data_IF_691084147991
#
_entry.id   IF_691084147991
#
_cell.length_a   1.000
_cell.length_b   1.000
_cell.length_c   1.000
_cell.angle_alpha   90.00
_cell.angle_beta   90.00
_cell.angle_gamma   90.00
#
_symmetry.space_group_name_H-M   'P 1'
#
loop_
_entity.id
_entity.type
_entity.pdbx_description
1 polymer ?
#
# COMPACT_ATOMS: atom_id res chain seq x y z
N UNK A 1 -3.21 25.37 -10.97
CA UNK A 1 -2.55 24.80 -9.84
C UNK A 1 -1.64 23.87 -10.76
N UNK A 2 -0.10 24.10 -11.00
CA UNK A 2 0.66 22.91 -11.40
C UNK A 2 2.25 22.78 -10.41
N UNK A 3 2.88 21.48 -10.95
CA UNK A 3 3.88 21.43 -9.77
C UNK A 3 4.85 22.68 -9.94
N UNK A 4 4.75 23.02 -10.57
CA UNK A 4 5.73 24.90 -10.71
C UNK A 4 5.29 25.89 -9.92
N UNK A 5 3.38 25.47 -9.68
CA UNK A 5 3.19 27.08 -8.81
C UNK A 5 4.15 27.47 -7.91
N UNK A 6 4.08 28.67 -7.65
CA UNK A 6 4.84 29.62 -6.33
C UNK A 6 4.28 28.71 -5.23
N UNK A 7 5.16 28.67 -4.07
CA UNK A 7 4.94 27.98 -2.91
C UNK A 7 3.88 26.89 -2.32
N UNK A 8 3.35 26.00 -3.78
CA UNK A 8 2.90 24.75 -3.53
C UNK A 8 4.15 23.84 -3.05
N UNK A 9 3.99 22.87 -2.05
CA UNK A 9 4.84 22.12 -1.49
C UNK A 9 3.94 20.76 -0.86
N UNK A 10 4.61 20.05 -1.07
CA UNK A 10 4.22 18.31 -0.30
C UNK A 10 5.37 17.72 0.91
N UNK A 11 4.72 17.30 1.47
CA UNK A 11 5.50 16.78 2.14
C UNK A 11 4.75 15.53 3.18
N UNK A 12 5.47 14.50 3.29
CA UNK A 12 4.86 13.15 4.51
C UNK A 12 5.81 13.11 5.68
N UNK A 13 5.10 12.56 6.31
CA UNK A 13 5.62 12.32 7.82
C UNK A 13 5.30 10.54 8.14
N UNK A 14 6.18 9.91 8.45
CA UNK A 14 5.74 8.33 8.97
C UNK A 14 5.61 8.34 10.28
N UNK A 15 4.79 7.58 11.15
CA UNK A 15 5.21 7.44 12.17
C UNK A 15 6.57 7.08 12.84
N UNK A 16 6.78 7.95 14.09
CA UNK A 16 8.14 7.96 14.49
C UNK A 16 9.17 8.41 13.99
N UNK A 17 8.95 9.27 12.82
CA UNK A 17 10.09 9.66 12.06
C UNK A 17 9.65 11.41 11.60
N UNK A 18 10.43 12.05 11.11
CA UNK A 18 10.84 13.26 10.85
C UNK A 18 10.05 13.91 9.38
N UNK A 19 9.43 15.29 9.88
CA UNK A 19 8.95 15.05 8.27
C UNK A 19 10.18 15.12 6.63
N UNK A 20 9.50 14.67 5.87
CA UNK A 20 10.11 14.28 4.26
C UNK A 20 9.17 15.02 4.06
N UNK A 21 10.11 16.22 2.83
CA UNK A 21 9.97 16.64 1.55
C UNK A 21 9.54 15.78 0.31
N UNK A 22 8.37 15.86 -0.50
CA UNK A 22 8.62 15.44 -1.75
C UNK A 22 8.40 16.53 -3.14
N UNK A 23 9.46 16.79 -4.03
CA UNK A 23 9.67 17.06 -5.20
C UNK A 23 8.59 16.79 -6.15
N UNK A 24 8.25 17.89 -6.21
CA UNK A 24 6.64 17.88 -7.38
C UNK A 24 7.20 17.82 -8.81
N UNK A 25 6.77 17.02 -9.76
CA UNK A 25 7.23 17.29 -10.97
C UNK A 25 6.15 16.90 -11.50
N UNK A 26 5.99 17.17 -13.00
CA UNK A 26 4.94 17.29 -14.14
C UNK A 26 4.20 16.10 -14.65
N UNK A 27 2.89 15.85 -14.42
CA UNK A 27 2.82 14.93 -14.65
C UNK A 27 1.45 14.82 -15.70
N UNK A 28 1.15 14.00 -16.42
CA UNK A 28 -0.50 14.49 -17.07
C UNK A 28 -1.09 12.83 -15.99
N UNK A 29 -2.70 13.06 -16.44
CA UNK A 29 -4.20 12.36 -15.82
C UNK A 29 -3.41 10.64 -16.23
N UNK A 30 -2.77 10.27 -17.51
CA UNK A 30 -3.21 9.02 -18.23
C UNK A 30 -1.61 8.38 -17.66
N UNK A 31 -0.64 9.34 -17.44
CA UNK A 31 0.91 9.34 -17.26
C UNK A 31 1.29 8.23 -16.54
N UNK A 32 2.10 7.25 -16.49
CA UNK A 32 2.63 6.00 -15.89
C UNK A 32 3.32 6.50 -14.40
N UNK A 33 3.20 6.32 -13.25
CA UNK A 33 3.33 6.47 -12.44
C UNK A 33 5.08 6.97 -11.83
N UNK A 34 5.29 8.65 -11.31
CA UNK A 34 6.56 9.26 -11.80
C UNK A 34 6.70 9.44 -9.61
N UNK A 35 7.49 9.37 -8.82
CA UNK A 35 7.63 9.98 -7.51
C UNK A 35 7.33 11.38 -7.83
N UNK A 36 6.53 11.78 -6.80
CA UNK A 36 6.05 12.99 -6.64
C UNK A 36 5.15 14.10 -8.23
N UNK A 37 5.07 13.29 -8.91
CA UNK A 37 3.64 13.46 -9.89
C UNK A 37 2.73 14.44 -9.39
N UNK A 38 2.54 15.45 -10.02
CA UNK A 38 0.98 16.35 -9.88
C UNK A 38 0.96 16.80 -11.33
N UNK A 39 -0.47 16.78 -11.23
CA UNK A 39 -1.13 17.41 -12.15
C UNK A 39 -2.40 17.54 -11.90
N UNK A 40 -3.36 18.42 -12.73
CA UNK A 40 -4.48 18.39 -12.23
C UNK A 40 -5.47 17.67 -13.61
N UNK A 41 -6.48 17.14 -13.16
CA UNK A 41 -6.97 15.70 -13.72
C UNK A 41 -7.54 15.92 -15.04
N UNK A 42 -8.86 16.97 -14.99
CA UNK A 42 -9.61 18.13 -15.88
C UNK A 42 -9.99 19.25 -15.62
N UNK A 43 -9.41 20.08 -15.94
CA UNK A 43 -9.48 21.67 -15.80
C UNK A 43 -10.45 21.88 -16.31
N UNK A 44 -11.54 21.43 -17.24
CA UNK A 44 -12.99 21.56 -17.76
C UNK A 44 -13.65 21.12 -17.23
N UNK A 45 -13.90 19.52 -17.01
CA UNK A 45 -15.12 19.00 -16.38
C UNK A 45 -14.73 18.58 -14.84
N UNK A 46 -14.05 18.60 -14.24
CA UNK A 46 -13.49 18.35 -12.86
C UNK A 46 -12.20 19.45 -12.42
N UNK A 47 -12.44 20.71 -12.43
CA UNK A 47 -11.49 21.82 -11.97
C UNK A 47 -11.14 21.52 -10.69
N UNK A 48 -10.13 21.73 -10.48
CA UNK A 48 -9.44 21.61 -8.58
C UNK A 48 -9.34 20.10 -8.33
N UNK A 49 -9.73 19.00 -9.03
CA UNK A 49 -9.19 18.11 -8.61
C UNK A 49 -7.33 17.49 -9.42
N UNK A 50 -6.93 16.97 -8.11
CA UNK A 50 -5.69 16.77 -8.55
C UNK A 50 -4.85 15.30 -8.35
N UNK A 51 -3.93 14.67 -9.38
CA UNK A 51 -3.45 13.82 -9.24
C UNK A 51 -2.26 14.01 -8.39
N UNK A 52 -1.51 13.17 -7.27
CA UNK A 52 -0.51 13.34 -7.12
C UNK A 52 -0.08 11.92 -6.73
N UNK A 53 1.20 11.79 -6.97
CA UNK A 53 2.33 10.74 -7.39
C UNK A 53 3.12 10.20 -6.21
N UNK A 54 2.23 9.66 -5.42
CA UNK A 54 2.81 9.43 -3.61
C UNK A 54 4.09 8.73 -3.79
N UNK A 55 5.71 8.91 -3.38
CA UNK A 55 6.57 8.18 -2.98
C UNK A 55 6.57 6.97 -2.89
N UNK A 56 7.46 6.01 -3.45
CA UNK A 56 7.23 4.39 -2.66
C UNK A 56 7.70 4.54 -0.93
N UNK A 57 8.46 5.38 -0.63
CA UNK A 57 9.42 5.51 0.58
C UNK A 57 8.33 6.00 1.52
N UNK A 58 6.70 6.47 1.28
CA UNK A 58 5.85 6.62 2.04
C UNK A 58 5.04 5.33 2.96
N UNK A 59 5.49 3.98 1.88
CA UNK A 59 4.91 3.20 2.68
C UNK A 59 5.72 1.52 2.89
N UNK A 60 7.09 1.95 2.97
CA UNK A 60 8.01 0.91 3.25
C UNK A 60 7.31 0.45 4.57
N UNK A 61 7.78 -0.89 4.56
CA UNK A 61 7.56 -1.19 6.40
C UNK A 61 8.11 -0.72 7.34
N UNK A 62 7.43 -0.82 8.54
CA UNK A 62 8.33 -0.06 9.82
C UNK A 62 7.73 1.46 10.21
N UNK A 63 6.76 1.35 9.57
CA UNK A 63 5.64 2.26 10.38
C UNK A 63 4.10 2.00 10.24
N UNK A 64 3.32 2.74 11.31
CA UNK A 64 2.18 2.09 11.41
C UNK A 64 1.56 3.10 10.37
N UNK A 65 1.69 4.17 10.75
CA UNK A 65 1.30 4.83 10.27
C UNK A 65 2.10 5.82 9.15
N UNK A 66 1.42 6.87 8.08
CA UNK A 66 2.08 7.81 6.95
C UNK A 66 1.07 8.87 7.22
N UNK A 67 1.52 10.03 6.81
CA UNK A 67 0.75 11.39 6.76
C UNK A 67 1.03 11.89 5.86
N UNK A 68 0.14 12.37 4.71
CA UNK A 68 0.52 13.30 3.66
C UNK A 68 0.35 14.78 3.84
N UNK A 69 0.75 15.50 3.50
CA UNK A 69 0.59 17.08 3.29
C UNK A 69 0.53 17.66 2.39
N UNK A 70 -0.30 18.85 1.69
CA UNK A 70 -0.12 19.56 0.75
C UNK A 70 -0.23 20.85 1.35
N UNK A 71 0.13 21.77 1.22
CA UNK A 71 0.46 23.06 1.29
C UNK A 71 0.61 24.62 0.51
N UNK A 72 -0.32 25.04 0.03
CA UNK A 72 -0.49 26.52 -1.19
C UNK A 72 0.15 27.60 -0.15
N UNK A 73 0.37 28.35 -0.69
CA UNK A 73 0.61 30.48 -0.34
C UNK A 73 -0.18 30.99 -1.96
N UNK A 74 -1.21 31.52 -0.92
CA UNK A 74 -2.29 32.55 -1.57
C UNK A 74 -1.53 33.95 -1.27
N UNK A 75 -0.98 34.65 -2.11
CA UNK A 75 -0.63 36.18 -1.71
C UNK A 75 -1.83 36.71 -2.67
N UNK A 76 -3.10 37.18 -1.59
CA UNK A 76 -3.82 38.05 -1.86
C UNK A 76 -3.12 39.45 -1.06
N UNK A 77 -2.99 40.42 -2.06
CA UNK A 77 -2.93 41.82 -1.17
C UNK A 77 -1.42 42.26 -0.67
N UNK A 78 -0.73 41.11 -0.86
CA UNK A 78 0.77 41.06 -0.23
C UNK A 78 0.78 40.42 0.99
N UNK A 79 -0.58 39.72 1.88
CA UNK A 79 0.04 38.63 2.83
C UNK A 79 0.36 37.38 2.18
N UNK A 80 1.04 36.63 2.97
CA UNK A 80 1.73 35.20 2.58
C UNK A 80 0.70 34.53 3.55
N UNK A 81 -0.44 34.11 2.68
CA UNK A 81 -1.96 32.87 3.72
C UNK A 81 -1.28 31.44 3.28
N UNK A 82 -0.52 30.46 4.15
CA UNK A 82 -0.39 29.18 4.22
C UNK A 82 -2.05 28.63 4.41
N UNK A 83 -2.48 27.87 3.08
CA UNK A 83 -3.48 26.79 3.20
C UNK A 83 -3.16 25.22 3.30
N UNK A 84 -3.71 24.75 3.75
CA UNK A 84 -3.70 23.17 3.93
C UNK A 84 -4.60 22.88 2.53
N UNK A 85 -4.00 22.35 1.58
CA UNK A 85 -4.98 22.44 0.11
C UNK A 85 -5.22 21.10 0.61
N UNK A 86 -4.39 19.89 1.12
CA UNK A 86 -4.58 18.61 1.54
C UNK A 86 -4.36 17.40 2.69
N UNK A 87 -4.60 16.97 3.53
CA UNK A 87 -4.06 16.25 4.50
C UNK A 87 -4.55 14.67 4.49
N UNK A 88 -3.83 14.13 4.24
CA UNK A 88 -4.12 12.45 4.09
C UNK A 88 -3.37 11.70 4.96
N UNK A 89 -4.11 11.21 5.84
CA UNK A 89 -3.26 9.57 6.04
C UNK A 89 -3.85 8.44 5.51
N UNK A 90 -2.50 7.61 5.75
CA UNK A 90 -2.30 6.06 5.71
C UNK A 90 -2.49 5.66 6.84
N UNK A 91 -3.26 4.65 6.91
CA UNK A 91 -3.08 3.06 8.00
C UNK A 91 -1.99 2.02 7.03
N UNK A 92 -0.66 2.26 7.82
CA UNK A 92 -0.05 1.57 7.26
C UNK A 92 0.28 -0.11 7.97
N UNK A 93 -0.74 -0.26 9.27
CA UNK A 93 -0.57 -1.40 10.05
C UNK A 93 -1.15 -2.52 9.32
N UNK A 94 -2.31 -2.33 8.62
CA UNK A 94 -3.10 -3.23 8.27
C UNK A 94 -2.00 -4.17 7.11
N UNK A 95 -0.57 -3.63 6.78
CA UNK A 95 0.13 -4.28 5.65
C UNK A 95 0.75 -4.98 7.16
N UNK A 96 0.79 -5.84 7.42
CA UNK A 96 1.37 -6.68 8.68
C UNK A 96 1.29 -7.69 7.79
N UNK A 97 2.35 -8.08 7.32
CA UNK A 97 2.95 -9.08 7.02
C UNK A 97 2.47 -10.40 7.40
N UNK A 98 1.89 -10.94 7.11
CA UNK A 98 0.89 -12.76 7.73
C UNK A 98 2.26 -13.22 7.08
N UNK A 99 3.17 -13.58 7.95
CA UNK A 99 4.56 -14.46 7.66
C UNK A 99 4.67 -14.93 6.80
N UNK A 100 5.38 -14.42 6.21
CA UNK A 100 6.12 -15.04 4.91
C UNK A 100 5.94 -15.76 3.33
N UNK A 101 4.23 -15.87 3.31
CA UNK A 101 3.61 -16.33 2.40
C UNK A 101 2.42 -15.90 2.58
N UNK A 102 1.73 -15.33 2.72
CA UNK A 102 0.95 -14.75 2.50
C UNK A 102 0.94 -12.88 2.44
N UNK A 103 0.66 -12.68 0.81
CA UNK A 103 1.28 -10.98 0.26
C UNK A 103 -0.31 -10.50 0.50
N UNK A 104 -1.25 -10.73 0.47
CA UNK A 104 -2.45 -10.12 0.83
C UNK A 104 -3.89 -10.69 1.82
N UNK A 105 -4.53 -9.71 2.26
CA UNK A 105 -5.49 -10.22 2.78
C UNK A 105 -6.68 -11.54 2.29
N UNK A 106 -6.41 -11.16 0.78
CA UNK A 106 -7.04 -12.50 -0.22
C UNK A 106 -6.36 -13.88 0.19
N UNK A 107 -4.73 -13.47 0.13
CA UNK A 107 -3.91 -15.18 0.53
C UNK A 107 -4.83 -15.74 1.57
N UNK A 108 -4.86 -14.51 3.03
CA UNK A 108 -4.77 -15.36 4.01
C UNK A 108 -6.19 -15.78 3.86
N UNK A 109 -7.38 -15.18 3.51
CA UNK A 109 -8.74 -16.31 3.57
C UNK A 109 -8.33 -17.25 2.97
N UNK A 110 -8.04 -17.51 1.59
CA UNK A 110 -8.09 -18.17 0.74
C UNK A 110 -7.23 -19.55 1.83
N UNK A 111 -6.56 -19.38 1.91
CA UNK A 111 -5.33 -20.29 2.81
C UNK A 111 -6.30 -20.63 4.27
N UNK A 112 -7.32 -19.98 4.85
CA UNK A 112 -8.21 -20.37 5.86
C UNK A 112 -9.45 -21.07 5.30
N UNK A 113 -9.75 -20.82 3.84
CA UNK A 113 -10.75 -21.84 3.34
C UNK A 113 -10.42 -22.65 2.81
N UNK A 114 -8.97 -22.82 2.27
CA UNK A 114 -8.20 -24.15 1.68
C UNK A 114 -8.26 -25.11 2.98
N UNK A 115 -7.99 -24.51 3.84
CA UNK A 115 -7.79 -25.23 5.66
C UNK A 115 -9.54 -25.97 5.97
N UNK A 116 -9.97 -25.46 5.79
CA UNK A 116 -11.87 -25.87 5.84
C UNK A 116 -12.42 -26.74 5.22
N UNK A 117 -12.54 -26.34 3.90
CA UNK A 117 -13.27 -26.98 2.87
C UNK A 117 -12.29 -27.46 1.33
N UNK A 118 -11.19 -26.86 1.39
CA UNK A 118 -9.78 -28.08 0.68
C UNK A 118 -9.71 -28.99 0.93
N UNK A 119 -9.03 -29.71 -0.18
CA UNK A 119 -8.31 -31.52 -0.33
C UNK A 119 -7.43 -31.19 0.80
N UNK A 120 -7.41 -32.17 1.41
CA UNK A 120 -5.78 -32.40 2.20
C UNK A 120 -5.37 -33.83 1.92
N UNK A 121 -4.46 -33.95 1.62
CA UNK A 121 -3.21 -34.87 1.51
C UNK A 121 -2.27 -35.30 1.44
N UNK A 122 -1.72 -35.97 2.37
CA UNK A 122 -0.78 -36.50 2.90
C UNK A 122 0.16 -37.43 1.83
N UNK A 123 1.69 -37.04 1.34
CA UNK A 123 2.17 -37.78 0.76
C UNK A 123 3.52 -37.75 1.16
N UNK A 124 4.25 -38.71 1.53
CA UNK A 124 5.18 -39.13 2.25
C UNK A 124 5.42 -38.40 3.75
N UNK A 125 6.42 -37.47 3.69
CA UNK A 125 5.94 -36.69 5.21
C UNK A 125 5.94 -35.16 5.11
N UNK A 126 5.39 -35.30 3.82
CA UNK A 126 4.32 -33.80 3.90
C UNK A 126 2.63 -34.01 3.64
N UNK A 127 2.04 -33.14 4.08
CA UNK A 127 0.57 -32.78 4.27
C UNK A 127 0.50 -31.65 3.66
N UNK A 128 -0.20 -31.77 2.36
CA UNK A 128 -0.87 -30.54 0.78
C UNK A 128 -1.78 -30.29 1.70
N UNK A 129 -2.17 -29.07 1.55
CA UNK A 129 -3.34 -28.39 1.52
C UNK A 129 -4.41 -27.85 0.43
N UNK A 130 -4.91 -27.80 -0.52
CA UNK A 130 -5.48 -27.52 -1.63
C UNK A 130 -6.55 -26.65 -1.96
N UNK A 131 -6.98 -25.95 -2.66
CA UNK A 131 -8.42 -25.07 -2.84
C UNK A 131 -9.26 -26.08 -2.68
N UNK A 132 -10.48 -25.09 -2.68
CA UNK A 132 -11.83 -25.88 -2.90
C UNK A 132 -12.05 -26.90 -4.44
N UNK A 133 -10.97 -26.44 -5.30
CA UNK A 133 -10.74 -27.34 -6.81
C UNK A 133 -10.55 -28.54 -6.60
N UNK A 134 -9.73 -28.76 -5.66
CA UNK A 134 -9.25 -30.27 -5.05
C UNK A 134 -8.00 -29.93 -5.87
N UNK A 135 -7.58 -29.30 -7.02
CA UNK A 135 -6.12 -29.53 -8.05
C UNK A 135 -5.02 -28.01 -7.46
N UNK A 136 -5.93 -26.78 -6.86
CA UNK A 136 -4.34 -25.73 -6.47
C UNK A 136 -3.92 -26.08 -5.31
N UNK A 137 -2.29 -26.52 -5.59
CA UNK A 137 -1.98 -26.36 -4.06
C UNK A 137 -1.93 -24.84 -3.72
N UNK A 138 -2.08 -24.70 -1.83
CA UNK A 138 -2.34 -23.51 -1.39
C UNK A 138 -1.34 -23.60 -0.44
N UNK A 139 -0.93 -24.65 0.00
CA UNK A 139 -0.11 -24.66 1.22
C UNK A 139 0.46 -26.03 1.25
N UNK A 140 1.25 -26.15 2.07
CA UNK A 140 2.46 -28.16 2.64
C UNK A 140 3.30 -28.15 3.48
N UNK A 141 2.94 -28.48 4.46
CA UNK A 141 3.68 -28.79 6.31
C UNK A 141 4.40 -29.83 6.00
N UNK A 142 5.83 -29.73 6.51
CA UNK A 142 6.56 -31.24 6.67
C UNK A 142 5.90 -31.40 8.10
N UNK A 143 6.10 -33.03 7.85
CA UNK A 143 5.33 -33.87 9.48
C UNK A 143 6.43 -34.39 9.57
N UNK A 144 6.53 -34.65 11.12
CA UNK A 144 7.57 -35.80 11.81
C UNK A 144 7.33 -37.11 11.36
N UNK A 145 5.78 -37.35 10.82
CA UNK A 145 5.98 -39.10 10.21
C UNK A 145 4.94 -38.67 9.20
N UNK A 146 5.23 -39.62 8.20
CA UNK A 146 3.83 -39.44 6.88
C UNK A 146 2.39 -40.62 7.45
N UNK A 147 2.55 -41.38 8.25
CA UNK A 147 1.58 -42.65 8.88
C UNK A 147 1.02 -42.24 10.29
N UNK A 148 1.95 -41.63 11.25
CA UNK A 148 1.69 -41.30 12.24
C UNK A 148 1.65 -39.83 12.89
N UNK A 149 1.50 -38.57 11.76
CA UNK A 149 1.97 -37.79 12.04
C UNK A 149 1.64 -37.04 13.78
N UNK A 150 2.92 -36.59 14.45
CA UNK A 150 2.84 -35.89 15.81
C UNK A 150 2.40 -34.40 16.32
N UNK A 151 3.38 -33.97 15.16
CA UNK A 151 3.62 -32.33 15.32
C UNK A 151 3.79 -32.25 13.72
N UNK A 152 3.70 -30.78 13.48
CA UNK A 152 3.91 -30.19 12.28
C UNK A 152 5.48 -29.99 12.62
N UNK A 153 6.48 -29.99 11.85
CA UNK A 153 8.13 -29.58 11.54
C UNK A 153 7.90 -27.66 11.57
#
# INVERSE_FOLDING_TARGET
ITHTTPSLSASYVRAGAIRTAITLVSQTPNGSWTSGGFCEIDSTNMPGIYRIDIPNAVFVAGAESAMLQLTGLNTSNGAVVHYNMAKVQFDLSQNVPLSNTAHSIGDALNAARAQGFGKWQIVGNTMNIYAEDGITLVKSFALDSGSYPTQRM
#
